data_IF_119004640705
#
_entry.id   IF_119004640705
#
_cell.length_a   1.000
_cell.length_b   1.000
_cell.length_c   1.000
_cell.angle_alpha   90.00
_cell.angle_beta   90.00
_cell.angle_gamma   90.00
#
_symmetry.space_group_name_H-M   'P 1'
#
loop_
_entity.id
_entity.type
_entity.pdbx_description
1 polymer ?
#
# COMPACT_ATOMS: atom_id res chain seq x y z
N UNK A 1 -2.73 -49.31 -26.33
CA UNK A 1 -3.23 -50.00 -28.15
C UNK A 1 -3.65 -48.66 -28.34
N UNK A 2 -3.38 -48.42 -29.58
CA UNK A 2 -4.05 -47.94 -30.96
C UNK A 2 -5.05 -46.43 -31.24
N UNK A 3 -4.44 -45.54 -31.56
CA UNK A 3 -4.35 -45.18 -32.96
C UNK A 3 -6.02 -44.92 -33.34
N UNK A 4 -5.64 -43.43 -34.18
CA UNK A 4 -5.70 -43.33 -35.58
C UNK A 4 -6.09 -41.99 -35.93
N UNK A 5 -5.48 -40.61 -36.13
CA UNK A 5 -5.80 -40.00 -37.27
C UNK A 5 -7.20 -39.33 -37.95
N UNK A 6 -7.13 -38.37 -38.35
CA UNK A 6 -7.16 -37.83 -39.28
C UNK A 6 -6.85 -36.51 -39.95
N UNK A 7 -6.31 -35.95 -41.10
CA UNK A 7 -6.05 -34.59 -42.05
C UNK A 7 -7.16 -34.94 -42.83
N UNK A 8 -7.43 -33.82 -43.79
CA UNK A 8 -7.51 -33.22 -44.93
C UNK A 8 -8.07 -32.19 -44.92
N UNK A 9 -7.76 -30.53 -45.33
CA UNK A 9 -6.77 -30.39 -46.22
C UNK A 9 -7.89 -29.75 -47.53
N UNK A 10 -7.87 -28.24 -47.97
CA UNK A 10 -7.88 -27.60 -49.42
C UNK A 10 -9.09 -27.34 -49.82
N UNK A 11 -9.34 -26.43 -50.72
CA UNK A 11 -8.81 -25.68 -51.28
C UNK A 11 -9.33 -24.39 -51.76
N UNK A 12 -8.73 -23.28 -52.42
CA UNK A 12 -8.73 -22.01 -52.94
C UNK A 12 -10.20 -22.30 -54.16
N UNK A 13 -10.81 -21.55 -54.18
CA UNK A 13 -11.00 -20.41 -55.76
C UNK A 13 -10.90 -18.98 -55.98
N UNK A 14 -10.30 -18.69 -56.47
CA UNK A 14 -9.98 -16.95 -57.01
C UNK A 14 -11.38 -17.16 -58.13
N UNK A 15 -11.63 -15.46 -58.02
CA UNK A 15 -12.66 -15.49 -59.47
C UNK A 15 -12.42 -13.81 -59.20
N UNK A 16 -11.87 -13.07 -60.53
CA UNK A 16 -11.67 -11.59 -61.09
C UNK A 16 -13.10 -11.36 -62.34
N UNK A 17 -13.85 -10.60 -61.87
CA UNK A 17 -14.06 -9.82 -63.43
C UNK A 17 -14.09 -8.55 -63.26
N UNK A 18 -13.60 -7.65 -63.88
CA UNK A 18 -13.33 -6.57 -64.45
C UNK A 18 -14.47 -5.70 -64.99
N UNK A 19 -15.20 -4.87 -65.14
CA UNK A 19 -15.36 -4.17 -65.86
C UNK A 19 -15.03 -2.14 -66.44
N UNK A 20 -14.76 -1.91 -67.16
CA UNK A 20 -14.67 -0.67 -67.45
C UNK A 20 -15.89 -0.04 -67.74
N UNK A 21 -16.01 1.74 -67.31
CA UNK A 21 -16.69 2.27 -67.70
C UNK A 21 -16.38 3.72 -67.36
N UNK A 22 -15.72 4.69 -68.58
CA UNK A 22 -15.37 5.85 -69.16
C UNK A 22 -16.05 6.99 -67.90
N UNK A 23 -14.45 8.04 -68.58
CA UNK A 23 -14.36 9.35 -67.61
C UNK A 23 -15.30 10.39 -68.26
N UNK A 24 -15.74 11.42 -67.66
CA UNK A 24 -15.97 12.78 -68.17
C UNK A 24 -15.57 13.82 -67.17
N UNK A 25 -14.96 14.67 -67.62
CA UNK A 25 -14.47 15.85 -67.17
C UNK A 25 -15.21 16.63 -66.38
N UNK A 26 -15.50 17.63 -65.18
CA UNK A 26 -14.88 18.57 -65.20
C UNK A 26 -14.98 19.78 -63.91
N UNK A 27 -14.71 20.64 -63.65
CA UNK A 27 -13.14 21.26 -63.12
C UNK A 27 -13.07 21.27 -61.75
N UNK A 28 -11.85 21.58 -61.11
CA UNK A 28 -11.51 21.92 -60.08
C UNK A 28 -12.34 23.14 -59.32
N UNK A 29 -12.51 22.96 -58.11
CA UNK A 29 -13.10 23.95 -56.65
C UNK A 29 -11.64 24.03 -55.94
N UNK A 30 -11.16 24.80 -55.42
CA UNK A 30 -9.56 24.96 -54.48
C UNK A 30 -10.15 24.76 -53.11
N UNK A 31 -9.33 24.00 -52.43
CA UNK A 31 -9.37 23.24 -50.89
C UNK A 31 -9.90 24.64 -49.74
N UNK A 32 -10.71 24.24 -49.21
CA UNK A 32 -10.96 25.12 -47.93
C UNK A 32 -10.25 24.64 -46.72
N UNK A 33 -9.42 24.87 -46.30
CA UNK A 33 -8.11 24.78 -45.02
C UNK A 33 -9.09 24.29 -43.86
N UNK A 34 -8.53 23.07 -43.29
CA UNK A 34 -8.58 23.01 -41.76
C UNK A 34 -9.78 22.50 -40.83
N UNK A 35 -10.13 21.21 -41.21
CA UNK A 35 -10.29 20.55 -40.03
C UNK A 35 -9.53 19.84 -39.59
N UNK A 36 -8.94 19.83 -38.36
CA UNK A 36 -8.34 19.05 -37.23
C UNK A 36 -9.10 17.54 -37.92
N UNK A 37 -8.27 16.13 -37.67
CA UNK A 37 -9.14 15.00 -37.85
C UNK A 37 -9.51 14.87 -36.46
N UNK A 38 -10.91 14.57 -36.10
CA UNK A 38 -11.37 14.24 -35.19
C UNK A 38 -10.90 12.65 -34.50
N UNK A 39 -10.16 12.90 -33.62
CA UNK A 39 -10.14 11.28 -33.38
C UNK A 39 -10.96 10.55 -33.12
N UNK A 40 -10.80 10.06 -33.88
CA UNK A 40 -11.95 8.21 -34.40
C UNK A 40 -11.75 7.68 -32.49
N UNK A 41 -13.05 7.46 -32.17
CA UNK A 41 -13.54 7.39 -30.58
C UNK A 41 -12.85 6.08 -30.71
N UNK A 42 -11.69 5.12 -29.88
CA UNK A 42 -11.36 4.17 -29.86
C UNK A 42 -12.33 3.24 -29.45
N UNK A 43 -12.59 2.06 -29.96
CA UNK A 43 -13.67 0.81 -29.21
C UNK A 43 -13.25 0.32 -27.63
N UNK A 44 -13.66 -0.40 -27.06
CA UNK A 44 -13.72 -0.57 -25.50
C UNK A 44 -12.39 -1.13 -25.35
N UNK A 45 -11.17 -0.56 -24.62
CA UNK A 45 -10.00 -0.85 -24.86
C UNK A 45 -9.93 -2.15 -22.95
N UNK A 46 -9.21 -3.14 -22.87
CA UNK A 46 -8.92 -3.38 -21.70
C UNK A 46 -6.77 -2.91 -21.15
N UNK A 47 -7.80 -2.53 -19.96
CA UNK A 47 -5.96 -2.14 -18.82
C UNK A 47 -5.85 -3.29 -18.09
N UNK A 48 -4.53 -3.34 -17.94
CA UNK A 48 -3.95 -4.03 -16.99
C UNK A 48 -3.71 -3.36 -15.80
N UNK A 49 -4.08 -3.59 -14.92
CA UNK A 49 -4.39 -2.73 -13.41
C UNK A 49 -3.52 -4.03 -12.52
N UNK A 50 -2.73 -2.99 -11.39
CA UNK A 50 -1.90 -3.79 -10.48
C UNK A 50 -2.14 -3.12 -9.06
N UNK A 51 -2.64 -3.54 -8.12
CA UNK A 51 -2.73 -2.47 -7.03
C UNK A 51 -2.20 -3.47 -5.58
N UNK A 52 -2.77 -2.56 -4.58
CA UNK A 52 -2.48 -3.84 -3.35
C UNK A 52 -3.77 -3.72 -2.52
N UNK A 53 -5.06 -3.12 -3.29
CA UNK A 53 -5.86 -3.19 -3.20
C UNK A 53 -7.06 -4.89 -3.06
N UNK A 54 -5.73 -5.66 -2.43
CA UNK A 54 -6.35 -7.20 -2.17
C UNK A 54 -5.76 -8.06 -1.16
N UNK A 55 -6.92 -9.43 -0.70
CA UNK A 55 -6.56 -10.01 0.25
C UNK A 55 -7.40 -9.53 0.89
N UNK A 56 -6.71 -9.31 2.67
CA UNK A 56 -7.62 -8.97 3.54
C UNK A 56 -7.14 -7.17 3.52
N UNK A 57 -7.15 -6.23 2.60
CA UNK A 57 -7.16 -4.83 2.61
C UNK A 57 -8.16 -4.86 2.82
N UNK A 58 -8.78 -3.70 3.45
CA UNK A 58 -10.10 -2.77 3.56
C UNK A 58 -10.66 -2.21 2.61
N UNK A 59 -9.83 -2.27 1.53
CA UNK A 59 -10.49 -1.41 0.45
C UNK A 59 -10.61 -1.97 -0.82
N UNK A 60 -9.96 -3.68 -0.79
CA UNK A 60 -10.37 -4.50 -1.51
C UNK A 60 -11.98 -4.63 -2.30
N UNK A 61 -12.67 -4.58 -1.38
CA UNK A 61 -13.87 -4.25 -1.96
C UNK A 61 -14.86 -2.81 -2.74
N UNK A 62 -13.98 -1.86 -2.37
CA UNK A 62 -14.02 -0.49 -2.70
C UNK A 62 -13.89 -0.36 -4.09
N UNK A 63 -11.97 -1.53 -4.62
CA UNK A 63 -11.62 -1.24 -5.74
C UNK A 63 -12.37 -1.89 -6.55
N UNK A 64 -13.04 -3.10 -6.14
CA UNK A 64 -13.61 -3.62 -7.01
C UNK A 64 -15.11 -3.23 -7.49
N UNK A 65 -15.85 -2.82 -6.53
CA UNK A 65 -16.93 -1.47 -6.80
C UNK A 65 -16.63 -0.80 -7.77
N UNK A 66 -15.70 0.30 -7.70
CA UNK A 66 -15.15 1.67 -8.41
C UNK A 66 -14.60 1.06 -9.61
N UNK A 67 -13.70 -0.19 -9.84
CA UNK A 67 -13.93 -0.50 -11.06
C UNK A 67 -15.05 -1.02 -11.86
N UNK A 68 -16.16 -1.35 -11.48
CA UNK A 68 -17.17 -2.41 -11.84
C UNK A 68 -17.66 -0.61 -12.21
N UNK A 69 -17.61 0.32 -11.65
CA UNK A 69 -18.60 1.66 -12.01
C UNK A 69 -18.07 2.38 -12.97
N UNK A 70 -16.77 2.26 -13.16
CA UNK A 70 -16.20 3.31 -14.23
C UNK A 70 -16.12 1.91 -15.54
N UNK A 71 -16.08 0.66 -15.28
CA UNK A 71 -16.56 -0.01 -16.86
C UNK A 71 -17.55 0.43 -16.96
N UNK A 72 -18.31 0.33 -16.14
CA UNK A 72 -20.18 0.89 -16.75
C UNK A 72 -20.29 2.13 -16.89
N UNK A 73 -19.64 3.39 -17.24
CA UNK A 73 -19.06 4.52 -17.47
C UNK A 73 -18.69 4.81 -18.58
N UNK A 74 -17.53 4.05 -19.05
CA UNK A 74 -16.70 3.75 -20.02
C UNK A 74 -16.90 3.26 -21.32
N UNK A 75 -17.73 1.62 -20.71
CA UNK A 75 -17.59 0.13 -21.11
C UNK A 75 -15.93 -0.14 -21.90
N UNK A 76 -14.54 0.55 -21.34
CA UNK A 76 -13.66 -0.25 -21.02
C UNK A 76 -13.44 -1.30 -20.16
N UNK A 77 -11.98 -2.47 -19.54
CA UNK A 77 -12.75 -2.99 -19.54
C UNK A 77 -11.25 -3.18 -18.42
N UNK A 78 -11.34 -3.83 -17.06
CA UNK A 78 -10.01 -3.81 -16.23
C UNK A 78 -9.25 -5.53 -16.31
N UNK A 79 -8.23 -5.73 -16.35
CA UNK A 79 -7.46 -6.57 -16.07
C UNK A 79 -7.02 -6.63 -14.58
N UNK A 80 -7.78 -7.17 -13.17
CA UNK A 80 -7.09 -6.77 -12.40
C UNK A 80 -6.03 -8.25 -12.08
N UNK A 81 -4.53 -7.83 -11.45
CA UNK A 81 -3.86 -8.25 -11.64
C UNK A 81 -2.82 -8.39 -9.86
N UNK A 82 -4.01 -7.35 -9.32
CA UNK A 82 -3.31 -6.73 -7.89
C UNK A 82 -3.43 -8.10 -7.01
N UNK A 83 -2.19 -7.82 -5.87
CA UNK A 83 -2.33 -9.01 -4.60
C UNK A 83 -1.81 -7.94 -3.85
N UNK A 84 -2.21 -8.34 -2.43
CA UNK A 84 -1.42 -8.09 -0.70
C UNK A 84 0.04 -6.94 -1.19
N UNK A 85 0.11 -6.26 -0.42
CA UNK A 85 1.08 -5.44 0.10
C UNK A 85 2.22 -6.39 0.65
N UNK A 86 2.91 -7.06 0.18
CA UNK A 86 3.89 -7.69 0.82
C UNK A 86 5.48 -7.45 0.13
N UNK A 87 6.62 -7.82 0.32
CA UNK A 87 8.22 -7.72 -0.14
C UNK A 87 7.76 -8.73 -1.32
N UNK A 88 6.95 -9.74 -1.66
CA UNK A 88 6.79 -10.39 -2.51
C UNK A 88 5.90 -9.64 -3.80
N UNK A 89 5.14 -8.86 -3.11
CA UNK A 89 4.61 -7.77 -4.31
C UNK A 89 5.47 -6.86 -5.22
N UNK A 90 6.28 -6.19 -3.85
CA UNK A 90 7.41 -4.94 -4.43
C UNK A 90 8.37 -5.85 -5.39
N UNK A 91 8.70 -7.05 -5.00
CA UNK A 91 9.38 -7.81 -5.81
C UNK A 91 9.20 -8.38 -7.00
N UNK A 92 7.89 -8.84 -7.24
CA UNK A 92 7.35 -8.95 -8.34
C UNK A 92 7.20 -7.44 -9.11
N UNK A 93 6.51 -6.36 -8.42
CA UNK A 93 6.28 -5.42 -9.58
C UNK A 93 7.91 -4.65 -10.02
N UNK A 94 8.68 -4.74 -9.55
CA UNK A 94 10.20 -4.48 -10.29
C UNK A 94 10.46 -4.99 -10.59
N UNK A 95 10.61 -6.76 -10.87
CA UNK A 95 10.43 -7.28 -12.24
C UNK A 95 9.80 -7.57 -13.69
N UNK A 96 8.18 -6.72 -12.79
CA UNK A 96 7.47 -6.82 -13.86
C UNK A 96 8.47 -5.48 -14.74
N UNK A 97 8.59 -4.37 -14.10
CA UNK A 97 9.34 -3.36 -15.37
C UNK A 97 10.32 -3.94 -15.54
N UNK A 98 10.89 -4.47 -14.73
CA UNK A 98 12.67 -5.15 -15.63
C UNK A 98 12.05 -5.72 -17.19
N UNK A 99 11.24 -6.67 -17.21
CA UNK A 99 11.31 -7.63 -18.11
C UNK A 99 10.47 -6.87 -19.37
N UNK A 100 9.53 -6.16 -19.02
CA UNK A 100 8.40 -5.24 -20.24
C UNK A 100 7.26 -5.75 -20.06
N UNK A 101 7.07 -6.56 -18.51
CA UNK A 101 5.53 -7.10 -18.51
C UNK A 101 5.12 -6.08 -17.33
N UNK A 102 5.37 -4.22 -17.19
CA UNK A 102 4.69 -3.96 -16.68
C UNK A 102 3.31 -3.89 -16.42
N UNK A 103 2.17 -3.37 -15.76
CA UNK A 103 0.64 -2.93 -16.42
C UNK A 103 0.30 -1.84 -16.94
N UNK A 104 -0.39 -1.68 -17.11
CA UNK A 104 -1.12 0.16 -18.21
C UNK A 104 -1.42 1.15 -16.78
N UNK A 105 -1.53 0.61 -15.83
CA UNK A 105 -2.10 1.81 -14.36
C UNK A 105 -1.60 0.87 -12.93
N UNK A 106 -0.71 1.36 -12.23
CA UNK A 106 -0.18 0.48 -10.91
C UNK A 106 -0.45 1.60 -9.79
N UNK A 107 -1.01 1.10 -8.95
CA UNK A 107 -1.02 1.55 -7.55
C UNK A 107 0.14 1.41 -6.73
N UNK A 108 0.92 1.66 -6.19
CA UNK A 108 2.51 1.45 -5.60
C UNK A 108 2.97 2.71 -4.91
N UNK A 109 3.85 2.27 -4.07
CA UNK A 109 4.54 3.22 -3.15
C UNK A 109 5.38 3.99 -4.10
N UNK A 110 5.77 5.18 -3.57
CA UNK A 110 5.72 6.51 -4.13
C UNK A 110 7.58 7.01 -3.30
N UNK A 111 8.10 5.98 -2.70
CA UNK A 111 9.21 6.28 -2.21
C UNK A 111 10.25 5.99 -2.83
N UNK A 112 11.61 5.08 -1.88
CA UNK A 112 12.97 4.22 -2.92
C UNK A 112 12.53 3.61 -3.95
N UNK A 113 11.11 2.69 -3.40
CA UNK A 113 11.33 1.21 -4.37
C UNK A 113 10.27 1.91 -5.48
N UNK A 114 10.40 3.08 -6.12
CA UNK A 114 10.03 3.14 -7.43
C UNK A 114 11.06 3.44 -8.31
N UNK A 115 12.01 4.23 -7.40
CA UNK A 115 13.26 4.87 -7.95
C UNK A 115 13.96 3.95 -9.58
N UNK A 116 14.01 2.71 -9.65
CA UNK A 116 14.65 1.65 -10.82
C UNK A 116 13.69 2.45 -12.02
N UNK A 117 12.09 2.00 -11.70
CA UNK A 117 11.62 2.03 -12.59
C UNK A 117 11.05 3.60 -13.12
N UNK A 118 11.40 4.68 -12.15
CA UNK A 118 11.36 6.21 -12.34
C UNK A 118 12.47 6.17 -13.22
N UNK A 119 13.59 5.92 -12.49
CA UNK A 119 14.90 6.37 -13.47
C UNK A 119 15.06 5.75 -14.67
N UNK A 120 14.58 4.12 -14.98
CA UNK A 120 14.22 3.98 -16.03
C UNK A 120 13.57 4.37 -17.31
N UNK A 121 12.67 5.81 -17.05
CA UNK A 121 11.85 6.15 -17.82
C UNK A 121 10.08 5.63 -17.61
N UNK A 122 9.99 4.49 -17.19
CA UNK A 122 9.09 3.75 -16.91
C UNK A 122 7.72 4.33 -16.44
N UNK A 123 7.47 4.88 -15.94
CA UNK A 123 5.95 5.83 -15.82
C UNK A 123 6.12 7.48 -16.15
N UNK A 124 5.06 7.82 -16.11
CA UNK A 124 4.56 9.45 -16.80
C UNK A 124 4.61 10.55 -15.70
N UNK A 125 5.23 11.66 -15.36
CA UNK A 125 4.86 12.23 -14.91
C UNK A 125 3.34 13.32 -14.78
N UNK A 126 3.28 13.57 -13.92
CA UNK A 126 2.01 14.48 -13.78
C UNK A 126 2.12 15.69 -14.59
N UNK A 127 3.01 16.38 -14.16
CA UNK A 127 3.02 17.45 -15.03
C UNK A 127 3.19 17.23 -16.67
N UNK A 128 3.56 15.97 -17.25
CA UNK A 128 3.25 15.27 -18.47
C UNK A 128 1.97 15.09 -19.03
N UNK A 129 2.03 14.37 -18.03
CA UNK A 129 0.44 13.92 -18.43
C UNK A 129 -0.66 15.25 -18.38
N UNK A 130 -0.31 16.43 -17.32
CA UNK A 130 -1.67 17.53 -17.64
C UNK A 130 -0.93 18.63 -18.73
N UNK A 131 0.07 18.55 -19.77
CA UNK A 131 0.57 18.93 -20.71
C UNK A 131 -0.42 18.89 -22.26
N UNK A 132 -0.98 17.22 -21.91
CA UNK A 132 -2.36 16.41 -22.98
C UNK A 132 -3.68 17.11 -21.90
N UNK A 133 -3.64 16.65 -20.76
CA UNK A 133 -5.00 16.61 -20.15
C UNK A 133 -4.77 17.46 -18.42
N UNK A 134 -5.16 18.64 -19.15
CA UNK A 134 -4.96 19.83 -17.95
C UNK A 134 -5.34 19.78 -16.74
N UNK A 135 -6.63 18.71 -16.52
CA UNK A 135 -7.68 18.47 -15.32
C UNK A 135 -6.77 17.67 -14.62
N UNK A 136 -5.73 16.72 -15.17
CA UNK A 136 -5.24 15.77 -14.52
C UNK A 136 -4.83 15.66 -13.34
N UNK A 137 -5.57 15.43 -11.93
CA UNK A 137 -5.50 15.31 -10.63
C UNK A 137 -5.38 17.15 -10.03
N UNK A 138 -6.48 17.68 -11.03
CA UNK A 138 -6.58 19.27 -10.31
C UNK A 138 -7.07 19.70 -8.82
N UNK A 139 -7.77 18.62 -8.72
CA UNK A 139 -8.62 18.29 -7.67
C UNK A 139 -7.80 17.81 -6.13
N UNK A 140 -6.47 17.83 -6.29
CA UNK A 140 -5.67 17.46 -5.71
C UNK A 140 -4.38 18.33 -5.42
N UNK A 141 -4.57 18.67 -3.89
CA UNK A 141 -2.86 19.63 -3.48
C UNK A 141 -2.07 18.87 -3.95
N UNK A 142 -1.00 19.95 -4.75
CA UNK A 142 0.08 19.27 -4.89
C UNK A 142 0.94 19.19 -3.84
N UNK A 143 0.85 20.14 -2.94
CA UNK A 143 1.82 19.84 -1.63
C UNK A 143 1.48 18.88 -0.98
N UNK A 144 0.41 18.43 -1.09
CA UNK A 144 0.43 16.74 -0.56
C UNK A 144 0.58 15.34 -1.36
N UNK A 145 0.94 15.56 -2.51
CA UNK A 145 1.12 14.39 -3.37
C UNK A 145 3.01 14.81 -3.51
N UNK A 146 3.69 13.59 -3.22
CA UNK A 146 4.99 13.14 -2.57
C UNK A 146 6.20 13.18 -4.19
N UNK A 147 6.79 14.02 -3.95
CA UNK A 147 7.85 14.05 -5.00
C UNK A 147 8.78 12.34 -4.97
N UNK A 148 8.99 12.05 -6.39
CA UNK A 148 10.03 10.86 -6.19
C UNK A 148 11.50 11.60 -5.14
N UNK A 149 11.87 10.44 -4.56
CA UNK A 149 13.82 10.83 -4.28
C UNK A 149 14.19 10.21 -5.59
N UNK A 150 14.38 10.11 -6.27
CA UNK A 150 15.13 9.16 -7.44
C UNK A 150 15.79 10.79 -8.19
N UNK A 151 14.10 12.18 -8.49
CA UNK A 151 14.90 13.38 -9.18
C UNK A 151 13.78 14.54 -9.03
N UNK A 152 13.10 13.86 -7.67
CA UNK A 152 12.23 15.05 -7.05
C UNK A 152 10.68 15.56 -8.08
N UNK A 153 10.54 14.72 -9.27
CA UNK A 153 9.44 14.67 -9.55
C UNK A 153 8.30 13.98 -8.84
N UNK A 154 6.73 14.54 -9.43
CA UNK A 154 5.46 13.49 -9.12
C UNK A 154 4.98 13.07 -10.10
N UNK A 155 4.99 11.73 -9.93
CA UNK A 155 4.51 10.51 -10.73
C UNK A 155 3.13 9.65 -10.12
N UNK A 156 2.80 9.88 -8.54
CA UNK A 156 1.80 8.74 -8.50
C UNK A 156 0.64 9.64 -7.75
N UNK A 157 -0.52 9.45 -8.10
CA UNK A 157 -1.56 10.63 -7.83
C UNK A 157 -2.03 9.66 -6.65
N UNK A 158 -2.06 10.25 -4.77
CA UNK A 158 -2.53 9.45 -3.84
C UNK A 158 -4.25 9.34 -3.94
N UNK A 159 -4.35 8.06 -3.60
CA UNK A 159 -6.45 8.55 -3.32
C UNK A 159 -6.76 7.73 -1.76
N UNK A 160 -6.01 7.34 -1.26
CA UNK A 160 -5.67 7.51 0.64
C UNK A 160 -4.46 7.30 0.58
N UNK A 161 -4.40 8.26 2.61
CA UNK A 161 -2.87 7.74 3.23
C UNK A 161 -3.07 6.27 3.94
N UNK A 162 -2.51 6.66 4.86
CA UNK A 162 -2.17 5.31 6.22
C UNK A 162 -2.10 5.87 7.38
N UNK A 163 -1.89 5.38 8.41
CA UNK A 163 -1.34 5.37 9.90
C UNK A 163 -1.03 4.03 10.52
N UNK A 164 -0.04 3.64 11.17
CA UNK A 164 0.67 2.65 11.62
C UNK A 164 0.22 2.89 13.38
N UNK A 165 -0.87 2.15 13.80
CA UNK A 165 -1.36 1.93 15.80
C UNK A 165 -1.36 0.38 16.05
N UNK A 166 -1.57 0.43 17.46
CA UNK A 166 -1.64 -0.55 18.11
C UNK A 166 -3.46 -1.40 17.91
N UNK A 167 -3.46 -1.95 17.43
CA UNK A 167 -4.83 -2.66 17.14
C UNK A 167 -5.14 -3.62 18.59
N UNK A 168 -6.04 -3.47 19.15
CA UNK A 168 -6.33 -4.48 20.70
C UNK A 168 -7.71 -5.03 20.70
N UNK A 169 -7.36 -6.56 21.23
CA UNK A 169 -8.32 -7.27 21.13
C UNK A 169 -8.90 -7.37 22.97
N UNK A 170 -9.82 -6.73 23.28
CA UNK A 170 -10.36 -6.81 24.53
C UNK A 170 -10.91 -7.65 25.09
N UNK A 171 -11.06 -8.38 24.42
CA UNK A 171 -11.81 -9.70 25.45
C UNK A 171 -10.50 -10.56 25.66
N UNK A 172 -9.37 -10.05 25.37
CA UNK A 172 -8.22 -10.72 25.90
C UNK A 172 -7.41 -10.25 26.67
N UNK A 173 -7.66 -8.61 26.68
CA UNK A 173 -7.63 -7.54 27.68
C UNK A 173 -8.33 -8.09 29.07
N UNK A 174 -9.88 -8.16 29.21
CA UNK A 174 -10.30 -8.23 30.09
C UNK A 174 -9.95 -9.65 30.67
N UNK A 175 -10.06 -11.02 29.95
CA UNK A 175 -9.41 -12.08 30.49
C UNK A 175 -7.92 -12.39 30.76
N UNK A 176 -7.50 -11.29 30.81
CA UNK A 176 -6.21 -11.21 31.26
C UNK A 176 -5.95 -10.28 32.49
N UNK A 177 -7.26 -9.47 33.02
CA UNK A 177 -7.44 -8.35 34.25
C UNK A 177 -6.53 -7.07 33.42
N UNK A 178 -5.87 -6.67 32.26
CA UNK A 178 -5.44 -5.77 31.77
C UNK A 178 -6.46 -4.73 31.27
N UNK A 179 -6.23 -3.45 31.58
CA UNK A 179 -7.02 -2.34 31.17
C UNK A 179 -6.61 -2.00 29.80
N UNK A 180 -7.30 -1.56 28.82
CA UNK A 180 -7.05 -0.58 27.51
C UNK A 180 -5.83 0.21 27.97
N UNK A 181 -4.69 -0.08 26.64
CA UNK A 181 -3.56 1.01 26.76
C UNK A 181 -4.33 2.16 26.20
N UNK A 182 -3.62 3.33 26.75
CA UNK A 182 -3.84 4.52 26.54
C UNK A 182 -2.68 5.42 25.61
N UNK A 183 -2.75 6.81 25.11
CA UNK A 183 -1.61 7.85 24.99
C UNK A 183 -0.54 8.40 26.16
N UNK A 184 -1.34 7.84 27.51
CA UNK A 184 -0.14 7.44 28.41
C UNK A 184 0.52 6.49 29.24
N UNK A 185 -0.10 5.41 28.80
CA UNK A 185 0.94 4.17 28.77
C UNK A 185 2.54 3.92 28.64
N UNK A 186 3.06 3.87 29.61
CA UNK A 186 4.65 3.63 29.13
C UNK A 186 4.80 2.82 29.08
N UNK A 187 5.79 2.64 28.44
CA UNK A 187 6.68 1.21 27.72
C UNK A 187 6.69 0.27 28.77
N UNK A 188 7.25 0.70 30.03
CA UNK A 188 7.01 0.00 31.10
C UNK A 188 5.83 -0.92 31.38
N UNK A 189 4.66 -0.28 31.60
CA UNK A 189 3.48 -0.40 31.76
C UNK A 189 2.78 -1.65 30.68
N UNK A 190 3.13 -1.01 29.32
CA UNK A 190 3.17 -2.32 28.25
C UNK A 190 3.76 -3.64 28.64
N UNK A 191 4.82 -3.62 29.29
CA UNK A 191 5.90 -4.70 29.41
C UNK A 191 4.87 -5.21 30.38
N UNK A 192 4.20 -5.02 31.56
CA UNK A 192 3.87 -5.22 32.97
C UNK A 192 2.43 -6.22 32.45
N UNK A 193 1.56 -5.12 31.43
CA UNK A 193 0.50 -6.05 30.45
C UNK A 193 0.81 -7.04 29.65
N UNK A 194 1.77 -7.15 29.25
CA UNK A 194 2.25 -8.53 28.24
C UNK A 194 2.63 -9.78 29.18
N UNK A 195 2.66 -9.35 30.45
CA UNK A 195 3.08 -10.57 30.91
C UNK A 195 2.33 -10.86 32.03
N UNK A 196 1.42 -10.09 32.13
CA UNK A 196 -0.36 -10.48 32.89
C UNK A 196 -1.07 -11.49 31.33
N UNK A 197 -0.87 -10.71 30.46
CA UNK A 197 -1.70 -11.59 29.00
C UNK A 197 -0.46 -12.68 29.16
N UNK A 198 0.36 -12.93 28.97
CA UNK A 198 1.10 -14.25 29.03
C UNK A 198 0.44 -15.24 29.79
N UNK A 199 0.59 -15.20 31.40
CA UNK A 199 0.66 -15.70 32.69
C UNK A 199 -0.95 -15.86 32.68
N UNK A 200 -1.91 -15.30 31.81
CA UNK A 200 -3.21 -16.09 31.34
C UNK A 200 -3.55 -16.94 30.52
N UNK A 201 -2.38 -17.27 29.64
CA UNK A 201 -2.55 -18.41 28.63
C UNK A 201 -2.75 -17.76 27.33
N UNK A 202 -2.67 -15.91 26.81
CA UNK A 202 -2.72 -15.66 26.06
C UNK A 202 -1.49 -15.01 25.28
N UNK A 203 -1.43 -15.06 23.80
CA UNK A 203 -0.14 -14.28 23.52
C UNK A 203 -0.18 -13.07 23.75
N UNK A 204 0.46 -12.14 24.11
CA UNK A 204 0.34 -10.71 23.99
C UNK A 204 0.29 -10.08 22.77
N UNK A 205 1.44 -10.74 21.93
CA UNK A 205 1.38 -9.75 20.49
C UNK A 205 1.87 -10.64 19.72
N UNK A 206 0.52 -10.14 18.51
CA UNK A 206 0.79 -11.34 17.34
C UNK A 206 1.41 -10.03 16.40
N UNK A 207 2.39 -11.23 15.89
CA UNK A 207 3.38 -10.71 14.81
C UNK A 207 4.35 -11.69 13.80
N UNK A 208 4.08 -11.17 12.80
CA UNK A 208 5.29 -12.16 11.72
C UNK A 208 6.90 -11.59 11.70
N UNK A 209 7.17 -11.79 12.49
CA UNK A 209 8.55 -10.83 12.64
C UNK A 209 9.51 -11.58 11.57
N UNK A 210 9.71 -12.68 10.83
CA UNK A 210 10.20 -13.30 10.08
C UNK A 210 9.00 -13.34 8.26
N UNK A 211 8.02 -12.23 7.87
CA UNK A 211 7.24 -12.06 7.07
C UNK A 211 7.35 -10.43 7.29
N UNK A 212 6.99 -9.91 8.05
CA UNK A 212 6.55 -8.60 7.98
C UNK A 212 7.04 -8.18 9.20
N UNK A 213 8.88 -7.62 9.44
CA UNK A 213 9.03 -7.10 10.37
C UNK A 213 9.07 -5.44 10.49
N UNK A 214 8.72 -4.74 9.72
CA UNK A 214 9.00 -3.42 9.47
C UNK A 214 8.20 -2.70 10.39
N UNK A 215 6.96 -2.79 10.80
CA UNK A 215 6.28 -1.93 12.09
C UNK A 215 7.13 -2.30 12.70
N UNK A 216 7.54 -3.39 14.00
CA UNK A 216 8.45 -3.32 15.04
C UNK A 216 9.81 -2.75 14.58
N UNK A 217 10.45 -2.96 13.53
CA UNK A 217 11.59 -2.11 13.06
C UNK A 217 11.28 -0.74 13.22
N UNK A 218 10.28 -0.20 12.44
CA UNK A 218 9.95 1.36 12.58
C UNK A 218 9.83 1.78 13.81
N UNK A 219 9.21 1.15 14.88
CA UNK A 219 8.56 1.67 15.79
C UNK A 219 9.45 1.41 17.10
N UNK A 220 10.56 0.30 16.85
CA UNK A 220 11.59 0.44 17.52
C UNK A 220 12.46 1.69 17.72
N UNK A 221 12.72 1.78 16.82
CA UNK A 221 13.77 3.05 16.29
C UNK A 221 13.10 4.17 16.61
N UNK A 222 11.64 4.48 16.62
CA UNK A 222 11.14 5.62 16.50
C UNK A 222 10.82 6.12 17.72
N UNK A 223 10.67 4.79 18.98
CA UNK A 223 11.04 5.29 20.47
C UNK A 223 11.99 6.06 20.64
N UNK A 224 13.21 5.90 20.07
CA UNK A 224 14.27 6.32 20.14
C UNK A 224 14.59 7.84 19.93
N UNK A 225 13.12 8.47 18.88
CA UNK A 225 13.45 9.60 18.22
C UNK A 225 12.54 10.31 18.32
N UNK A 226 12.60 11.65 17.73
CA UNK A 226 11.18 12.27 17.32
C UNK A 226 10.92 12.34 16.36
N UNK A 227 9.46 13.05 16.19
CA UNK A 227 9.14 13.16 14.75
C UNK A 227 10.10 13.86 13.25
N UNK A 228 10.70 14.72 13.76
CA UNK A 228 12.06 15.57 12.86
C UNK A 228 12.94 14.85 12.66
N UNK A 229 13.30 13.35 13.23
CA UNK A 229 14.64 13.03 13.23
C UNK A 229 14.19 12.05 12.77
N UNK A 230 13.24 11.32 12.40
CA UNK A 230 12.84 10.01 12.52
C UNK A 230 13.32 9.41 11.33
N UNK A 231 13.44 10.19 9.95
CA UNK A 231 13.42 9.98 8.65
C UNK A 231 15.12 10.45 8.18
N UNK A 232 15.60 10.79 8.95
CA UNK A 232 17.35 10.68 8.84
C UNK A 232 18.19 9.28 9.19
N UNK A 233 18.60 9.56 7.90
CA UNK A 233 19.23 8.17 7.75
C UNK A 233 20.74 8.14 8.53
N UNK A 234 20.81 7.21 9.41
CA UNK A 234 22.63 7.67 10.05
C UNK A 234 23.51 7.27 9.08
N UNK A 235 24.64 7.92 9.71
CA UNK A 235 25.80 7.77 8.21
C UNK A 235 26.70 6.65 9.22
N UNK A 236 26.64 6.01 10.32
CA UNK A 236 27.33 4.85 10.83
C UNK A 236 26.22 4.27 11.83
N UNK A 237 26.39 2.84 12.43
CA UNK A 237 26.13 2.51 13.59
C UNK A 237 26.56 3.13 15.08
N UNK A 238 27.76 3.78 14.55
CA UNK A 238 28.65 4.34 15.79
C UNK A 238 28.19 5.73 16.28
N UNK A 239 27.17 6.68 15.19
CA UNK A 239 27.19 8.05 15.27
C UNK A 239 25.73 7.58 16.63
N UNK A 240 25.02 8.72 16.79
CA UNK A 240 23.95 8.95 17.76
C UNK A 240 22.94 8.71 17.22
N UNK A 241 22.97 8.95 15.73
CA UNK A 241 21.55 8.18 15.56
C UNK A 241 21.25 6.87 14.92
N UNK A 242 22.46 6.28 14.62
CA UNK A 242 22.57 4.86 14.67
C UNK A 242 22.38 3.99 15.79
N UNK A 243 22.88 4.57 17.27
CA UNK A 243 23.00 4.26 18.36
C UNK A 243 21.35 4.12 18.51
N UNK A 244 20.18 4.49 17.64
CA UNK A 244 19.25 4.91 18.31
C UNK A 244 18.27 3.84 17.54
N UNK A 245 19.04 3.41 16.73
CA UNK A 245 18.87 2.38 15.46
C UNK A 245 18.95 0.95 16.46
N UNK A 246 20.01 0.93 16.94
CA UNK A 246 20.43 -0.07 17.55
C UNK A 246 19.99 -0.43 18.40
N UNK A 247 19.34 0.83 19.55
CA UNK A 247 18.74 0.42 20.55
C UNK A 247 17.18 -0.02 20.41
N UNK A 248 16.35 0.51 19.27
CA UNK A 248 15.52 0.78 19.26
C UNK A 248 15.24 -0.94 19.04
N UNK A 249 15.80 -1.69 17.72
CA UNK A 249 15.91 -3.09 17.65
C UNK A 249 16.46 -3.61 18.81
N UNK A 250 17.30 -3.25 19.93
CA UNK A 250 17.59 -4.02 21.20
C UNK A 250 16.25 -4.35 21.71
N UNK A 251 15.08 -3.21 21.64
CA UNK A 251 13.74 -3.27 22.44
C UNK A 251 13.01 -4.33 22.02
N UNK A 252 12.74 -4.68 20.19
CA UNK A 252 12.02 -5.73 19.34
C UNK A 252 12.57 -6.77 20.09
N UNK A 253 14.08 -7.41 20.20
CA UNK A 253 14.70 -8.33 20.69
C UNK A 253 14.70 -8.78 22.17
N UNK A 254 14.22 -7.79 23.12
CA UNK A 254 13.53 -7.71 24.39
C UNK A 254 12.56 -8.56 24.60
N UNK A 255 11.71 -8.24 23.63
CA UNK A 255 9.93 -8.49 23.58
C UNK A 255 10.00 -10.07 22.89
N UNK A 256 11.54 -10.52 22.18
CA UNK A 256 11.16 -11.59 21.61
C UNK A 256 12.09 -12.53 22.77
N UNK A 257 12.43 -12.30 23.37
CA UNK A 257 13.51 -13.21 24.62
C UNK A 257 12.43 -12.91 25.55
N UNK A 258 11.66 -12.03 25.88
CA UNK A 258 10.45 -12.22 26.97
C UNK A 258 9.10 -13.43 26.38
N UNK A 259 9.37 -13.58 25.20
CA UNK A 259 8.47 -14.89 24.63
C UNK A 259 7.22 -13.96 24.64
N UNK A 260 6.84 -12.53 24.31
CA UNK A 260 5.90 -11.90 23.98
C UNK A 260 5.15 -11.88 22.79
N UNK A 261 5.69 -12.42 21.53
CA UNK A 261 5.97 -12.83 20.39
C UNK A 261 4.94 -14.17 19.94
N UNK A 262 4.32 -15.25 19.08
CA UNK A 262 3.93 -16.39 19.08
C UNK A 262 5.58 -16.77 18.94
N UNK A 263 5.57 -18.37 19.18
CA UNK A 263 5.95 -19.29 19.11
C UNK A 263 7.08 -19.52 17.74
N UNK A 264 6.01 -19.28 17.09
CA UNK A 264 6.41 -19.88 15.48
C UNK A 264 6.61 -18.02 14.55
N UNK A 265 7.21 -16.93 15.45
CA UNK A 265 6.70 -15.51 14.99
C UNK A 265 7.79 -15.61 14.13
N UNK A 266 8.81 -16.54 13.96
CA UNK A 266 10.31 -16.24 12.78
C UNK A 266 9.64 -16.74 11.12
N UNK A 267 8.38 -18.07 11.31
CA UNK A 267 7.99 -18.32 10.36
C UNK A 267 6.76 -18.34 9.67
N UNK A 268 5.91 -17.75 10.51
CA UNK A 268 4.54 -16.98 10.33
C UNK A 268 4.22 -16.32 9.43
N UNK A 269 3.42 -16.39 8.87
CA UNK A 269 2.88 -15.57 7.59
C UNK A 269 2.32 -14.41 8.56
N UNK A 270 1.86 -13.06 7.96
CA UNK A 270 1.32 -12.20 8.01
C UNK A 270 -0.43 -12.59 8.52
N UNK A 271 -1.23 -13.65 7.33
CA UNK A 271 -2.36 -13.71 7.07
C UNK A 271 -2.97 -14.85 9.18
N UNK A 272 -1.60 -15.47 9.09
CA UNK A 272 -1.80 -16.39 10.34
C UNK A 272 -1.47 -15.79 11.74
N UNK A 273 -1.02 -14.64 12.00
CA UNK A 273 -1.18 -13.61 12.79
C UNK A 273 -2.13 -12.84 12.82
N UNK A 274 -2.60 -12.16 11.74
CA UNK A 274 -3.71 -11.60 11.81
C UNK A 274 -4.83 -12.48 12.32
N UNK A 275 -5.54 -13.86 11.75
CA UNK A 275 -6.11 -14.65 12.23
C UNK A 275 -5.86 -15.45 13.97
N UNK A 276 -4.62 -15.34 14.24
CA UNK A 276 -4.57 -15.46 15.72
C UNK A 276 -5.23 -14.45 16.49
N UNK A 277 -5.05 -13.03 16.64
CA UNK A 277 -5.65 -11.82 16.90
C UNK A 277 -6.88 -11.70 16.56
N UNK A 278 -7.47 -11.89 15.05
CA UNK A 278 -9.13 -12.34 15.42
C UNK A 278 -9.95 -13.31 15.80
N UNK A 279 -9.22 -14.25 15.99
CA UNK A 279 -9.36 -15.48 16.75
C UNK A 279 -9.76 -15.34 18.50
N UNK A 280 -9.28 -14.28 18.81
CA UNK A 280 -9.15 -14.05 20.32
C UNK A 280 -7.64 -14.69 20.83
N UNK A 281 -6.60 -14.70 20.14
CA UNK A 281 -5.61 -15.46 20.38
C UNK A 281 -4.33 -15.19 21.38
N UNK A 282 -4.85 -13.43 20.68
CA UNK A 282 -3.45 -12.77 21.18
C UNK A 282 -4.06 -11.16 21.73
N UNK A 283 -3.20 -10.51 22.38
CA UNK A 283 -3.99 -9.11 23.11
C UNK A 283 -3.60 -8.22 22.14
N UNK A 284 -2.26 -7.78 21.11
CA UNK A 284 -2.09 -6.73 20.54
C UNK A 284 -1.53 -7.02 19.25
N UNK A 285 -2.19 -6.37 18.37
CA UNK A 285 -1.77 -6.18 16.80
C UNK A 285 -0.81 -4.82 16.78
N UNK A 286 0.31 -4.95 16.26
CA UNK A 286 0.64 -3.68 15.48
C UNK A 286 0.76 -3.55 14.23
N UNK A 287 -0.20 -2.53 13.12
CA UNK A 287 -0.51 -3.33 12.15
C UNK A 287 -1.07 -1.63 11.19
N UNK A 288 -1.43 -1.41 10.06
CA UNK A 288 -1.82 -0.17 9.23
C UNK A 288 -3.58 -0.48 9.61
N UNK A 289 -3.93 0.89 9.20
CA UNK A 289 -5.36 1.56 8.89
C UNK A 289 -6.01 0.42 7.73
N UNK A 290 -5.39 -0.17 6.96
CA UNK A 290 -5.86 -1.32 6.18
C UNK A 290 -6.39 -2.30 6.52
N UNK A 291 -6.02 -2.58 8.16
CA UNK A 291 -6.56 -3.76 8.91
C UNK A 291 -7.87 -3.47 9.43
N UNK A 292 -8.29 -2.14 9.32
CA UNK A 292 -9.48 -1.82 10.11
C UNK A 292 -10.58 -2.89 9.38
N UNK A 293 -10.59 -2.43 8.15
CA UNK A 293 -11.38 -3.19 7.34
C UNK A 293 -11.51 -5.11 7.40
N UNK A 294 -10.21 -5.24 7.26
CA UNK A 294 -10.12 -7.21 7.34
C UNK A 294 -10.86 -7.42 9.08
N UNK A 295 -10.67 -6.81 9.71
CA UNK A 295 -11.17 -6.92 11.18
C UNK A 295 -12.53 -6.55 10.81
N UNK A 296 -13.48 -5.96 10.25
CA UNK A 296 -15.01 -6.22 9.76
C UNK A 296 -15.03 -7.00 8.97
N UNK A 297 -14.26 -7.51 8.22
CA UNK A 297 -14.62 -8.80 7.07
C UNK A 297 -14.38 -9.77 8.03
N UNK A 298 -13.69 -10.12 9.16
CA UNK A 298 -13.79 -11.36 10.30
C UNK A 298 -15.02 -11.16 10.97
N UNK A 299 -15.87 -9.95 11.08
CA UNK A 299 -16.83 -10.20 11.91
C UNK A 299 -18.09 -10.00 11.31
N UNK A 300 -18.02 -10.66 10.07
CA UNK A 300 -19.24 -10.78 9.39
C UNK A 300 -19.37 -12.06 8.81
N UNK A 301 -20.47 -12.73 8.48
CA UNK A 301 -20.45 -14.49 8.45
C UNK A 301 -20.59 -14.04 6.46
N UNK A 302 -20.75 -13.28 6.07
CA UNK A 302 -20.41 -13.44 4.60
C UNK A 302 -19.77 -11.57 4.47
N UNK A 303 -18.42 -11.43 4.05
CA UNK A 303 -17.67 -10.37 3.84
C UNK A 303 -17.98 -9.25 2.68
N UNK A 304 -18.69 -10.28 1.79
CA UNK A 304 -19.49 -9.00 0.99
C UNK A 304 -21.22 -8.48 1.29
N UNK A 305 -21.63 -9.13 2.35
CA UNK A 305 -23.06 -8.21 2.67
C UNK A 305 -22.76 -7.27 3.81
N UNK A 306 -23.03 -6.59 4.18
CA UNK A 306 -22.59 -5.69 5.52
C UNK A 306 -23.92 -5.83 6.30
N UNK A 307 -25.11 -6.35 5.98
CA UNK A 307 -25.78 -6.78 6.58
C UNK A 307 -25.75 -7.68 7.92
N UNK A 308 -24.51 -8.67 7.22
CA UNK A 308 -24.30 -9.69 8.17
C UNK A 308 -23.08 -9.62 9.10
N UNK A 309 -22.81 -8.32 9.41
CA UNK A 309 -21.80 -7.59 10.58
C UNK A 309 -22.69 -8.20 11.97
N UNK A 310 -21.56 -8.91 12.60
CA UNK A 310 -21.58 -8.83 13.97
C UNK A 310 -20.97 -7.82 14.96
N UNK A 311 -21.97 -7.10 15.23
CA UNK A 311 -21.43 -6.01 16.19
C UNK A 311 -21.43 -6.21 17.07
N UNK A 312 -21.45 -7.56 18.15
CA UNK A 312 -20.81 -7.49 19.29
C UNK A 312 -19.63 -8.09 19.38
N UNK A 313 -19.47 -8.63 18.22
CA UNK A 313 -17.72 -9.58 18.02
C UNK A 313 -17.23 -8.32 17.83
N UNK A 314 -17.67 -7.42 16.91
CA UNK A 314 -16.51 -6.02 16.36
C UNK A 314 -16.26 -5.09 17.83
N UNK A 315 -17.30 -4.73 18.26
CA UNK A 315 -16.97 -4.39 19.51
C UNK A 315 -15.71 -4.62 20.82
N UNK A 316 -15.68 -5.84 20.51
CA UNK A 316 -13.81 -6.44 21.45
C UNK A 316 -12.88 -5.76 20.58
N UNK A 317 -12.72 -5.32 19.30
CA UNK A 317 -11.75 -4.59 18.58
C UNK A 317 -11.81 -3.38 18.88
N UNK A 318 -10.08 -2.72 19.35
CA UNK A 318 -10.45 -1.37 19.25
C UNK A 318 -8.66 -0.92 19.04
N UNK A 319 -8.41 0.34 19.02
CA UNK A 319 -7.14 0.86 18.26
C UNK A 319 -6.63 1.91 18.93
N UNK A 320 -5.09 1.35 19.34
CA UNK A 320 -4.65 2.51 20.01
C UNK A 320 -3.29 3.41 19.96
N UNK A 321 -2.37 4.08 20.88
CA UNK A 321 -1.02 4.09 20.19
C UNK A 321 0.07 3.08 20.63
N UNK A 322 0.93 2.85 19.83
CA UNK A 322 2.21 2.19 20.10
C UNK A 322 2.37 3.01 21.28
N UNK A 323 3.19 2.44 22.35
CA UNK A 323 3.46 2.71 23.27
C UNK A 323 4.36 3.61 23.55
N UNK A 324 4.88 4.47 24.30
CA UNK A 324 5.79 5.64 23.96
C UNK A 324 7.76 5.47 24.80
N UNK A 325 8.42 5.29 24.33
CA UNK A 325 9.82 5.20 25.12
C UNK A 325 10.68 6.38 24.49
N UNK A 326 11.11 6.71 25.42
CA UNK A 326 12.22 7.90 25.61
C UNK A 326 11.69 9.02 24.65
N UNK A 327 12.58 9.45 23.84
CA UNK A 327 11.99 10.47 23.03
C UNK A 327 11.02 11.13 22.20
N UNK A 328 10.22 9.69 21.94
CA UNK A 328 8.88 9.71 21.56
C UNK A 328 7.47 10.25 22.08
N UNK A 329 6.79 10.80 21.66
CA UNK A 329 5.35 10.68 22.47
C UNK A 329 3.89 9.75 21.90
N UNK A 330 3.95 9.16 22.60
CA UNK A 330 2.38 7.81 21.87
C UNK A 330 1.21 8.68 21.03
N UNK A 331 1.61 9.80 20.95
CA UNK A 331 0.11 10.41 20.16
C UNK A 331 1.17 10.64 19.06
N UNK A 332 2.64 10.54 18.63
CA UNK A 332 3.24 10.35 17.59
C UNK A 332 3.02 9.42 16.83
N UNK A 333 2.78 9.44 15.51
CA UNK A 333 2.19 8.36 14.31
C UNK A 333 3.37 8.19 13.14
N UNK A 334 3.21 6.84 12.77
CA UNK A 334 4.16 6.69 11.34
C UNK A 334 2.74 6.91 10.52
N UNK A 335 2.64 7.32 9.45
CA UNK A 335 1.64 7.74 8.50
C UNK A 335 2.16 8.79 7.64
N UNK A 336 0.98 9.00 6.59
CA UNK A 336 1.20 9.93 5.33
C UNK A 336 0.44 9.49 3.59
N UNK A 337 1.23 9.66 3.21
CA UNK A 337 0.17 9.45 1.41
C UNK A 337 2.11 9.00 1.00
N UNK A 338 2.20 7.63 1.20
CA UNK A 338 3.16 6.83 0.67
C UNK A 338 2.81 6.28 -0.58
N UNK A 339 1.66 5.95 -1.06
CA UNK A 339 1.39 5.23 -2.34
C UNK A 339 0.24 6.03 -3.08
N UNK A 340 0.68 5.93 -3.92
CA UNK A 340 -0.13 6.45 -5.12
C UNK A 340 -0.51 5.57 -6.96
N UNK A 341 -1.65 5.92 -7.46
CA UNK A 341 -1.45 5.69 -8.85
C UNK A 341 -0.64 6.23 -9.84
N UNK A 342 0.19 5.16 -10.37
CA UNK A 342 0.70 5.49 -11.84
C UNK A 342 0.45 5.43 -13.08
N UNK A 343 0.44 6.02 -13.83
CA UNK A 343 -0.03 5.94 -15.73
C UNK A 343 1.83 5.55 -16.23
N UNK A 344 2.17 4.29 -16.47
CA UNK A 344 2.67 3.35 -17.63
C UNK A 344 3.14 3.97 -18.69
N UNK A 345 4.65 4.54 -18.86
CA UNK A 345 5.15 5.00 -20.22
C UNK A 345 4.32 4.27 -21.28
N UNK A 346 3.95 2.72 -21.21
CA UNK A 346 3.83 1.88 -21.88
C UNK A 346 1.99 2.29 -22.38
N UNK A 347 1.70 1.99 -21.40
CA UNK A 347 0.02 2.64 -21.75
C UNK A 347 0.20 3.87 -21.93
N UNK A 348 0.72 5.29 -21.80
CA UNK A 348 1.27 6.44 -22.38
C UNK A 348 1.22 6.08 -23.87
N UNK A 349 2.30 5.65 -24.34
CA UNK A 349 2.52 5.33 -25.75
C UNK A 349 2.00 4.88 -27.08
N UNK A 350 0.73 3.98 -25.57
CA UNK A 350 0.00 3.36 -26.67
C UNK A 350 -1.35 4.37 -26.97
N UNK A 351 -1.53 4.88 -28.03
CA UNK A 351 -2.44 6.07 -28.46
C UNK A 351 -4.39 5.19 -28.10
N UNK A 352 -4.19 3.96 -27.96
CA UNK A 352 -5.85 3.06 -28.02
C UNK A 352 -5.69 3.31 -26.11
N UNK A 353 -4.65 2.85 -25.35
CA UNK A 353 -4.91 2.60 -23.95
C UNK A 353 -4.31 4.00 -22.95
N UNK A 354 -4.39 5.12 -23.73
CA UNK A 354 -3.24 6.64 -23.16
C UNK A 354 -5.22 7.09 -22.36
N UNK A 355 -5.79 7.27 -23.40
CA UNK A 355 -6.93 7.74 -22.79
C UNK A 355 -7.52 7.15 -21.62
N UNK A 356 -7.47 6.18 -21.96
CA UNK A 356 -8.40 4.73 -20.70
C UNK A 356 -7.72 5.26 -19.08
N UNK A 357 -6.34 4.53 -19.79
CA UNK A 357 -5.50 4.87 -18.62
C UNK A 357 -5.31 6.27 -17.44
N UNK A 358 -5.71 7.19 -18.55
CA UNK A 358 -5.46 8.45 -17.62
C UNK A 358 -6.92 8.67 -16.82
N UNK A 359 -7.77 8.14 -17.57
CA UNK A 359 -9.46 8.13 -16.89
C UNK A 359 -9.88 7.33 -16.17
N UNK A 360 -9.08 6.07 -15.97
CA UNK A 360 -9.12 5.54 -14.78
C UNK A 360 -8.51 6.17 -13.44
N UNK A 361 -7.29 6.36 -13.83
CA UNK A 361 -6.66 7.05 -12.25
C UNK A 361 -7.42 8.34 -12.38
N UNK A 362 -8.38 9.20 -12.73
CA UNK A 362 -9.09 10.87 -12.51
C UNK A 362 -10.10 9.91 -11.83
N UNK A 363 -10.61 8.74 -12.68
CA UNK A 363 -12.20 8.08 -11.72
C UNK A 363 -11.15 7.62 -10.15
N UNK A 364 -10.52 7.24 -10.04
CA UNK A 364 -9.87 6.24 -9.03
C UNK A 364 -9.86 7.70 -7.77
N UNK A 365 -9.40 8.55 -8.54
CA UNK A 365 -8.65 10.01 -7.57
C UNK A 365 -9.60 10.78 -7.38
N UNK A 366 -10.92 10.58 -8.03
CA UNK A 366 -12.09 11.40 -8.07
C UNK A 366 -12.55 12.04 -6.63
N UNK A 367 -12.88 13.37 -6.56
CA UNK A 367 -13.44 13.36 -4.66
C UNK A 367 -14.93 12.71 -4.93
N UNK A 368 -15.16 11.98 -5.59
CA UNK A 368 -16.46 10.94 -5.53
C UNK A 368 -15.94 9.74 -4.88
N UNK A 369 -14.78 9.41 -5.43
CA UNK A 369 -14.06 7.83 -5.05
C UNK A 369 -13.07 7.56 -3.86
N UNK A 370 -12.63 8.57 -3.76
CA UNK A 370 -11.61 8.75 -2.80
C UNK A 370 -12.10 8.59 -1.54
N UNK A 371 -12.96 9.20 -1.13
CA UNK A 371 -14.06 9.27 0.32
C UNK A 371 -14.26 7.51 0.75
N UNK A 372 -14.58 7.23 -0.21
CA UNK A 372 -14.47 5.60 0.17
C UNK A 372 -13.28 4.93 0.52
N UNK A 373 -11.71 5.38 -0.24
CA UNK A 373 -11.19 4.84 0.03
C UNK A 373 -10.64 5.26 1.73
N UNK A 374 -10.20 6.63 1.98
CA UNK A 374 -9.91 7.33 2.55
C UNK A 374 -10.64 7.98 3.78
N UNK A 375 -11.71 6.61 4.20
CA UNK A 375 -12.49 7.15 5.63
C UNK A 375 -11.95 7.33 6.97
N UNK A 376 -10.90 6.88 7.08
CA UNK A 376 -10.19 7.66 8.33
C UNK A 376 -9.15 7.49 7.99
N UNK A 377 -8.07 8.34 6.79
CA UNK A 377 -7.12 8.34 6.90
C UNK A 377 -6.96 9.92 6.12
N UNK A 378 -5.60 10.51 5.65
CA UNK A 378 -5.45 11.54 5.22
C UNK A 378 -5.74 11.35 3.46
N UNK A 379 -5.58 12.66 2.67
CA UNK A 379 -6.33 12.52 1.56
C UNK A 379 -5.36 13.62 1.13
N UNK A 380 -5.10 13.75 0.10
CA UNK A 380 -4.39 15.15 -1.35
C UNK A 380 -5.48 15.59 -1.78
N UNK A 381 -6.67 15.29 -1.61
CA UNK A 381 -7.68 16.35 -1.89
C UNK A 381 -7.93 17.61 -1.91
N UNK A 382 -7.88 19.40 -2.30
CA UNK A 382 -8.14 20.56 -1.99
C UNK A 382 -9.06 20.40 -0.49
N UNK A 383 -10.09 19.98 -1.29
CA UNK A 383 -11.48 19.35 -0.10
C UNK A 383 -11.53 18.69 0.26
N UNK A 384 -11.43 18.86 2.03
CA UNK A 384 -11.81 17.84 2.65
C UNK A 384 -12.80 16.91 2.57
N UNK A 385 -13.16 15.19 2.30
CA UNK A 385 -14.00 14.45 1.75
C UNK A 385 -14.92 14.66 2.51
N UNK A 386 -16.31 14.44 2.30
CA UNK A 386 -17.78 14.42 2.85
C UNK A 386 -17.87 12.93 3.70
N UNK A 387 -17.53 12.72 4.44
CA UNK A 387 -17.98 11.07 4.59
C UNK A 387 -19.33 11.54 5.52
N UNK A 388 -19.92 10.56 5.41
CA UNK A 388 -21.09 10.50 6.14
C UNK A 388 -20.63 9.66 7.48
N UNK A 389 -20.25 10.01 8.63
CA UNK A 389 -20.56 9.95 9.81
C UNK A 389 -20.99 8.24 10.12
N UNK A 390 -22.66 8.74 10.08
CA UNK A 390 -23.29 8.10 10.19
C UNK A 390 -23.37 6.51 9.96
N UNK A 391 -22.93 6.28 8.92
CA UNK A 391 -22.21 5.07 8.12
C UNK A 391 -21.19 3.99 8.77
N UNK A 392 -20.24 4.83 9.51
CA UNK A 392 -19.18 3.98 10.72
C UNK A 392 -19.98 3.23 11.40
N UNK A 393 -19.03 2.12 11.27
CA UNK A 393 -18.80 0.85 12.54
C UNK A 393 -18.14 1.26 13.62
N UNK A 394 -18.48 0.40 15.18
CA UNK A 394 -18.08 1.02 16.10
C UNK A 394 -16.31 1.06 16.51
N UNK A 395 -15.59 0.14 15.24
CA UNK A 395 -13.84 0.71 15.09
C UNK A 395 -13.85 1.71 14.47
N UNK A 396 -13.88 1.96 13.21
CA UNK A 396 -14.27 3.10 12.14
C UNK A 396 -14.22 4.41 13.30
N UNK A 397 -14.90 4.08 14.09
CA UNK A 397 -15.35 5.74 14.99
C UNK A 397 -13.98 5.74 15.97
N UNK A 398 -14.11 4.06 16.34
CA UNK A 398 -12.31 4.53 17.54
C UNK A 398 -11.31 4.74 16.63
N UNK A 399 -11.34 4.32 15.36
CA UNK A 399 -9.80 4.88 15.00
C UNK A 399 -9.75 6.63 14.34
N UNK A 400 -11.13 6.94 13.87
CA UNK A 400 -11.23 8.60 13.84
C UNK A 400 -10.99 8.99 15.39
N UNK A 401 -11.79 8.72 16.48
CA UNK A 401 -11.00 9.51 17.73
C UNK A 401 -9.97 9.45 18.16
N UNK A 402 -9.41 8.05 18.03
CA UNK A 402 -7.16 8.11 18.12
C UNK A 402 -7.04 8.84 17.32
N UNK A 403 -7.22 8.86 16.26
CA UNK A 403 -6.58 10.07 15.28
C UNK A 403 -7.45 11.44 15.58
N UNK A 404 -8.07 11.62 15.86
CA UNK A 404 -8.41 13.32 16.52
C UNK A 404 -7.51 13.91 17.63
N UNK A 405 -7.03 12.93 18.14
CA UNK A 405 -5.52 12.96 19.39
C UNK A 405 -4.53 13.02 18.62
N UNK A 406 -3.74 12.24 17.53
CA UNK A 406 -2.16 12.44 17.64
C UNK A 406 -1.52 13.97 16.82
N UNK A 407 -0.74 13.78 17.53
CA UNK A 407 0.16 15.04 17.37
C UNK A 407 1.11 15.61 16.35
N UNK A 408 1.36 14.24 15.64
CA UNK A 408 2.43 14.35 14.66
C UNK A 408 2.23 13.14 13.84
N UNK A 409 2.65 13.14 12.34
CA UNK A 409 2.86 11.94 11.62
C UNK A 409 3.99 12.13 10.72
N UNK A 410 4.73 11.23 11.30
CA UNK A 410 6.36 10.96 10.22
C UNK A 410 6.06 10.20 8.99
N UNK A 411 6.83 10.04 7.62
CA UNK A 411 7.00 9.20 7.10
C UNK A 411 7.50 7.17 7.48
N UNK A 412 7.58 6.53 7.08
CA UNK A 412 8.45 5.15 7.34
C UNK A 412 10.10 5.45 6.86
N UNK A 413 10.66 5.23 7.91
CA UNK A 413 11.69 4.85 6.89
C UNK A 413 12.22 4.20 6.17
N UNK A 414 11.42 2.70 5.64
CA UNK A 414 11.10 1.93 4.87
C UNK A 414 10.92 2.32 3.84
N UNK A 415 10.70 3.95 3.10
CA UNK A 415 10.10 4.29 1.80
C UNK A 415 11.41 5.47 1.60
N UNK A 416 12.29 5.06 2.08
CA UNK A 416 13.53 5.61 1.74
C UNK A 416 14.95 4.40 2.00
N UNK A 417 14.57 3.71 2.72
CA UNK A 417 15.38 2.72 3.05
C UNK A 417 15.42 1.40 2.48
N UNK A 418 15.40 1.14 0.98
CA UNK A 418 14.71 0.23 0.45
C UNK A 418 15.76 -0.72 -0.61
N UNK A 419 15.37 -2.16 -0.52
CA UNK A 419 15.96 -3.13 -1.56
C UNK A 419 16.97 -3.73 -0.69
N UNK A 420 18.42 -3.91 -1.23
CA UNK A 420 19.39 -4.36 -0.49
C UNK A 420 19.90 -4.09 1.23
N UNK A 421 19.67 -2.17 1.43
CA UNK A 421 19.57 -1.93 2.67
C UNK A 421 18.71 -2.91 3.62
N UNK A 422 17.41 -3.06 3.07
CA UNK A 422 16.78 -4.18 4.30
C UNK A 422 17.19 -5.22 4.41
N UNK A 423 17.94 -5.56 3.73
CA UNK A 423 18.46 -7.37 3.84
C UNK A 423 19.12 -7.98 5.29
N UNK A 424 20.11 -6.99 5.82
CA UNK A 424 20.65 -7.28 7.24
C UNK A 424 19.53 -6.37 8.41
N UNK A 425 18.55 -5.99 7.93
CA UNK A 425 17.87 -5.60 9.48
C UNK A 425 16.52 -5.91 9.38
N UNK A 426 15.39 -5.67 7.96
CA UNK A 426 14.02 -6.31 7.86
C UNK A 426 14.12 -7.70 7.66
N UNK A 427 14.76 -8.05 6.44
CA UNK A 427 14.94 -9.42 6.47
C UNK A 427 15.87 -10.48 7.55
N UNK A 428 16.45 -9.81 7.72
CA UNK A 428 17.67 -10.58 8.58
C UNK A 428 16.57 -10.13 10.36
N UNK A 429 15.88 -9.71 10.34
CA UNK A 429 15.16 -9.92 11.87
C UNK A 429 15.07 -10.75 13.22
N UNK A 430 14.89 -12.05 11.66
CA UNK A 430 14.98 -13.86 12.83
C UNK A 430 16.74 -13.73 13.17
N UNK A 431 17.19 -12.93 12.69
CA UNK A 431 19.35 -13.40 12.79
C UNK A 431 19.41 -12.56 14.23
N UNK A 432 18.78 -11.38 14.47
CA UNK A 432 18.83 -10.18 15.40
C UNK A 432 18.16 -10.58 16.39
N UNK A 433 16.91 -11.21 16.33
CA UNK A 433 16.24 -11.26 17.53
C UNK A 433 16.55 -12.25 18.61
N UNK A 434 17.03 -13.53 17.47
CA UNK A 434 17.70 -14.48 18.63
C UNK A 434 19.28 -15.28 18.42
N UNK A 435 20.04 -13.75 18.43
CA UNK A 435 21.70 -13.27 18.57
C UNK A 435 21.98 -14.00 17.73
N UNK A 436 22.00 -14.28 16.82
CA UNK A 436 22.67 -15.03 15.59
C UNK A 436 23.46 -14.16 15.04
N UNK A 437 23.07 -12.66 14.69
CA UNK A 437 24.08 -11.96 14.18
C UNK A 437 23.77 -10.40 15.27
N UNK A 438 25.01 -9.58 14.97
CA UNK A 438 24.99 -8.57 15.80
C UNK A 438 24.22 -6.99 15.28
N UNK A 439 23.06 -6.65 16.47
CA UNK A 439 22.49 -5.50 15.68
C UNK A 439 23.38 -4.45 14.93
N UNK A 440 24.38 -4.10 15.70
CA UNK A 440 25.04 -2.67 15.10
C UNK A 440 25.36 -3.19 14.59
N UNK A 441 26.44 -4.70 13.74
CA UNK A 441 26.76 -4.90 12.72
C UNK A 441 25.59 -5.20 11.41
N UNK A 442 24.66 -5.53 11.83
CA UNK A 442 23.64 -5.44 10.84
C UNK A 442 22.65 -4.06 10.29
N UNK A 443 22.93 -3.29 11.46
CA UNK A 443 22.35 -1.99 11.50
C UNK A 443 23.46 -1.11 9.83
N UNK A 444 25.31 -1.57 10.27
CA UNK A 444 25.87 -1.17 9.42
C UNK A 444 26.07 -1.56 8.19
N UNK A 445 26.02 -2.78 8.01
CA UNK A 445 25.48 -3.62 6.56
C UNK A 445 24.47 -2.65 5.95
N UNK A 446 23.94 -2.47 6.66
CA UNK A 446 22.34 -1.91 5.87
C UNK A 446 22.60 -0.34 5.05
N UNK A 447 23.59 0.00 6.16
CA UNK A 447 23.97 1.68 6.11
C UNK A 447 24.80 2.34 4.81
N UNK A 448 25.67 0.58 5.04
CA UNK A 448 26.95 0.77 4.13
C UNK A 448 26.48 0.63 2.00
N UNK A 449 25.13 -0.48 2.54
CA UNK A 449 24.43 -0.90 1.08
C UNK A 449 23.93 0.40 0.96
N UNK A 450 22.95 0.96 1.87
CA UNK A 450 22.33 2.57 1.17
C UNK A 450 23.20 3.61 0.75
N UNK A 451 24.37 3.24 1.28
CA UNK A 451 25.43 4.79 0.73
C UNK A 451 25.45 4.16 -0.44
N UNK A 452 26.50 3.18 -0.75
CA UNK A 452 26.58 2.47 -1.82
C UNK A 452 25.53 3.19 -3.43
N UNK A 453 24.32 2.69 -2.61
CA UNK A 453 23.51 2.72 -4.10
C UNK A 453 23.39 4.58 -4.69
N UNK A 454 23.77 5.32 -3.06
CA UNK A 454 24.04 6.94 -3.40
C UNK A 454 24.86 7.52 -4.49
N UNK A 455 26.17 6.60 -4.59
CA UNK A 455 27.15 6.88 -5.52
C UNK A 455 27.39 6.34 -6.87
#
# INVERSE_FOLDING_TARGET
MKRIWNLALCALLAGTMAACGTAENKPAETPAEGGEPAAEASGPVSLNVTTTFAGEDGNAQNFKNSVAAWESKTGNKVVDTSATSDENFKTRIITDFETGSEPDVLFFFNGADANDFIKAGKVVSIDEIRKTYPEYASNMDDGRISASPADGVKYAVPVNGYWEAMFVNQEVLDAAGVTMPTEKTTWKEFLEDCEKIKSAGYTPIAAALGNIPHYWWEYGIFNQQTPENHLEIPGSADDELGQEWVNGLGDVKELYELGYFPDNTLSATDDETFAMFTDGKAAFLLDGSWKVGGIVANCQSDPEDPATLDTEKLDHFDVTYFPAKDARKATDLIGGLSMGYYVTKKAWDDPAKRDAAVSFVEYMTSDEVVPLFAQHTATALNNAPKVDETQFNSLQVKAISMMSKVSSFTGAVQDSFSGECRTSTFDGMPELVTGKKDIAEAVQEGLDAYYAMQD
#
